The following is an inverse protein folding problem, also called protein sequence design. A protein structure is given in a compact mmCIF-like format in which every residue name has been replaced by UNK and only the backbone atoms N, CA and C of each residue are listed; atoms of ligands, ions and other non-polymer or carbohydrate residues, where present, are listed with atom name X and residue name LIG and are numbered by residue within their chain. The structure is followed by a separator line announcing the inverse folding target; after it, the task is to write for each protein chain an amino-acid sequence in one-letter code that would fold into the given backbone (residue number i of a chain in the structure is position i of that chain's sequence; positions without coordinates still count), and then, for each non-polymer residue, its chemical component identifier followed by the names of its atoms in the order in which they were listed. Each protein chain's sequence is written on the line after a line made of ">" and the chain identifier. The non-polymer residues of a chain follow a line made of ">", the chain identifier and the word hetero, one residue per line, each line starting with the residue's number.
data_IF_393339709635
#
_entry.id   IF_393339709635
#
_cell.length_a   1.000
_cell.length_b   1.000
_cell.length_c   1.000
_cell.angle_alpha   90.00
_cell.angle_beta   90.00
_cell.angle_gamma   90.00
#
_symmetry.space_group_name_H-M   'P 1'
#
loop_
_entity.id
_entity.type
_entity.pdbx_description
1 polymer ?
#
# COMPACT_ATOMS: atom_id res chain seq x y z
N UNK A 1 33.70 4.97 -1.29
CA UNK A 1 32.76 5.31 -0.76
C UNK A 1 32.32 5.79 0.45
N UNK A 2 32.00 6.28 0.62
CA UNK A 2 31.45 6.66 2.63
C UNK A 2 31.43 5.49 3.33
N UNK A 3 31.50 4.52 4.40
CA UNK A 3 31.12 3.69 4.87
C UNK A 3 29.61 3.43 5.17
N UNK A 4 29.06 2.66 5.13
CA UNK A 4 27.54 3.24 5.28
C UNK A 4 26.83 3.04 7.06
N UNK A 5 26.08 3.99 7.12
CA UNK A 5 25.21 4.24 8.62
C UNK A 5 24.05 3.39 8.76
N UNK A 6 23.83 3.03 10.09
CA UNK A 6 22.65 2.47 10.33
C UNK A 6 21.76 3.15 11.12
N UNK A 7 20.34 3.08 10.83
CA UNK A 7 19.67 3.11 11.74
C UNK A 7 19.14 1.96 11.90
N UNK A 8 18.34 1.84 13.40
CA UNK A 8 17.84 0.53 13.89
C UNK A 8 16.47 0.50 14.91
N UNK A 9 15.34 0.23 14.99
CA UNK A 9 14.27 0.08 15.33
C UNK A 9 13.58 -1.07 16.15
N UNK A 10 12.78 -1.05 16.75
CA UNK A 10 12.25 -1.99 17.33
C UNK A 10 10.96 -1.96 16.94
N UNK A 11 10.20 -2.88 16.41
CA UNK A 11 8.66 -3.05 15.62
C UNK A 11 7.98 -2.54 17.60
N UNK A 12 6.45 -2.50 16.79
CA UNK A 12 4.89 -2.47 17.21
C UNK A 12 5.49 -1.05 18.65
N UNK A 13 4.12 -1.12 18.98
CA UNK A 13 3.80 -0.14 20.23
C UNK A 13 3.20 -0.77 21.49
N UNK A 14 3.17 -0.04 22.69
CA UNK A 14 2.36 -0.44 23.95
C UNK A 14 0.73 -0.58 23.18
N UNK A 15 0.71 0.30 23.09
CA UNK A 15 -0.89 0.08 22.20
C UNK A 15 -0.91 -1.20 21.33
N UNK A 16 -0.05 -1.08 20.51
CA UNK A 16 -0.44 -2.45 19.28
C UNK A 16 1.19 -3.43 19.42
N UNK A 17 0.90 -4.25 20.82
CA UNK A 17 1.68 -5.06 21.19
C UNK A 17 2.47 -6.37 19.92
N UNK A 18 2.17 -6.05 19.00
CA UNK A 18 2.20 -7.04 17.83
C UNK A 18 1.45 -8.57 18.59
N UNK A 19 2.15 -9.74 17.75
CA UNK A 19 2.00 -10.77 18.58
C UNK A 19 2.33 -11.20 20.33
N UNK A 20 1.21 -11.96 20.60
CA UNK A 20 1.26 -12.32 22.28
C UNK A 20 0.95 -13.89 22.29
N UNK A 21 1.78 -14.65 23.21
CA UNK A 21 1.94 -15.99 23.01
C UNK A 21 2.25 -16.14 24.85
N UNK A 22 1.57 -16.68 25.42
CA UNK A 22 1.09 -17.35 26.67
C UNK A 22 1.91 -15.50 27.70
N UNK A 23 3.08 -15.55 28.10
CA UNK A 23 3.91 -14.60 29.19
C UNK A 23 5.02 -13.80 28.11
N UNK A 24 4.59 -14.24 26.65
CA UNK A 24 5.46 -13.21 26.51
C UNK A 24 4.80 -12.43 25.41
N UNK A 25 5.03 -10.82 24.87
CA UNK A 25 4.41 -9.95 24.18
C UNK A 25 5.95 -9.73 22.81
N UNK A 26 5.23 -9.68 21.41
CA UNK A 26 6.58 -8.88 20.36
C UNK A 26 7.43 -7.72 20.87
N UNK A 27 6.46 -6.70 21.15
CA UNK A 27 6.82 -5.56 21.70
C UNK A 27 7.66 -5.26 22.38
N UNK A 28 7.33 -6.32 23.51
CA UNK A 28 8.68 -6.38 25.10
C UNK A 28 9.91 -7.29 24.04
N UNK A 29 9.58 -7.69 23.26
CA UNK A 29 10.98 -8.90 23.02
C UNK A 29 11.92 -8.04 21.99
N UNK A 30 10.93 -7.00 21.33
CA UNK A 30 11.66 -6.79 20.14
C UNK A 30 12.84 -5.20 21.17
N UNK A 31 12.19 -4.52 21.84
CA UNK A 31 12.56 -3.72 22.47
C UNK A 31 14.00 -4.46 23.40
N UNK A 32 13.90 -5.33 23.68
CA UNK A 32 15.17 -6.29 24.61
C UNK A 32 15.88 -6.29 23.25
N UNK A 33 15.56 -7.12 22.32
CA UNK A 33 16.42 -7.45 21.44
C UNK A 33 17.43 -6.20 20.88
N UNK A 34 16.72 -5.08 20.76
CA UNK A 34 16.70 -3.59 20.27
C UNK A 34 18.20 -3.13 21.06
N UNK A 35 17.76 -3.39 22.41
CA UNK A 35 18.43 -2.59 23.90
C UNK A 35 19.91 -2.97 23.71
N UNK A 36 19.68 -5.17 23.21
CA UNK A 36 20.90 -5.82 23.73
C UNK A 36 21.70 -5.54 21.95
N UNK A 37 21.32 -5.09 21.02
CA UNK A 37 21.67 -5.08 19.42
C UNK A 37 22.71 -3.23 20.18
N UNK A 38 21.83 -2.53 20.64
CA UNK A 38 22.25 -1.13 20.96
C UNK A 38 23.81 -1.27 21.10
N UNK A 39 23.80 -2.13 22.74
CA UNK A 39 24.85 -2.47 23.44
C UNK A 39 26.26 -2.93 22.56
N UNK A 40 26.07 -3.77 22.02
CA UNK A 40 26.82 -4.40 20.83
C UNK A 40 27.62 -3.51 19.74
N UNK A 41 26.54 -2.93 18.98
CA UNK A 41 26.77 -1.78 18.09
C UNK A 41 27.55 -0.99 18.77
N UNK A 42 27.28 -0.41 19.91
CA UNK A 42 28.62 0.50 20.50
C UNK A 42 30.09 -0.23 20.43
N UNK A 43 30.00 -1.64 21.47
CA UNK A 43 31.13 -2.25 21.55
C UNK A 43 32.22 -2.62 20.13
N UNK A 44 31.22 -2.68 19.21
CA UNK A 44 31.91 -3.11 17.62
C UNK A 44 32.20 -1.32 17.27
N UNK A 45 31.76 -0.27 17.57
CA UNK A 45 32.25 0.98 17.45
C UNK A 45 31.79 0.76 15.81
N UNK A 46 30.28 0.73 15.63
CA UNK A 46 29.47 0.59 14.67
C UNK A 46 28.36 2.10 14.92
N UNK A 47 29.14 2.87 13.53
CA UNK A 47 27.88 4.22 13.53
C UNK A 47 26.31 3.62 13.47
N UNK A 48 25.59 4.59 14.35
CA UNK A 48 24.07 3.80 14.13
C UNK A 48 23.41 4.94 15.28
N UNK A 49 21.98 5.12 14.90
CA UNK A 49 21.14 5.92 15.07
C UNK A 49 20.11 5.24 16.00
N UNK A 50 19.30 4.90 16.89
CA UNK A 50 18.55 4.30 17.52
C UNK A 50 16.95 5.00 17.59
N UNK A 51 16.22 4.62 16.90
CA UNK A 51 14.91 5.25 16.38
C UNK A 51 14.25 4.92 18.18
N UNK A 52 13.88 6.31 18.44
CA UNK A 52 13.19 6.13 20.06
C UNK A 52 11.52 5.13 20.18
N UNK A 53 11.89 4.22 21.31
CA UNK A 53 10.81 3.40 21.42
C UNK A 53 9.52 3.85 20.77
N UNK A 54 8.53 2.98 21.10
CA UNK A 54 7.02 3.76 21.31
C UNK A 54 6.60 4.81 20.41
N UNK A 55 7.36 4.72 19.26
CA UNK A 55 6.47 5.61 18.18
C UNK A 55 5.81 5.08 17.36
N UNK A 56 4.56 5.54 17.16
CA UNK A 56 3.49 5.06 16.70
C UNK A 56 4.19 4.71 14.81
N UNK A 57 3.61 3.84 13.76
CA UNK A 57 4.51 3.57 12.60
C UNK A 57 4.66 4.79 11.54
N UNK A 58 3.87 5.76 11.77
CA UNK A 58 3.99 7.09 10.56
C UNK A 58 5.06 7.97 11.26
N UNK A 59 4.76 8.21 12.65
CA UNK A 59 5.48 9.17 13.35
C UNK A 59 7.23 8.68 13.06
N UNK A 60 7.34 7.11 13.30
CA UNK A 60 8.53 6.02 13.44
C UNK A 60 9.28 6.49 11.43
N UNK A 61 8.59 6.52 10.57
CA UNK A 61 8.49 6.56 9.60
C UNK A 61 9.27 8.22 9.18
N UNK A 62 8.72 9.07 10.33
CA UNK A 62 9.20 10.69 9.55
C UNK A 62 10.17 10.91 10.53
N UNK A 63 10.14 10.07 11.46
CA UNK A 63 11.32 10.39 12.16
C UNK A 63 12.79 9.85 11.86
N UNK A 64 12.72 8.53 10.99
CA UNK A 64 13.72 8.22 10.29
C UNK A 64 13.78 8.92 9.10
N UNK A 65 12.78 9.72 8.36
CA UNK A 65 13.03 10.15 7.12
C UNK A 65 14.30 11.78 7.26
N UNK A 66 13.83 11.98 8.21
CA UNK A 66 14.38 13.88 9.23
C UNK A 66 15.77 13.36 9.52
N UNK A 67 16.31 11.92 9.74
CA UNK A 67 18.11 11.88 10.31
C UNK A 67 18.96 11.86 8.76
N UNK A 68 18.10 12.44 8.26
CA UNK A 68 19.39 12.63 6.79
C UNK A 68 19.91 11.06 6.08
N UNK A 69 19.40 10.25 6.93
CA UNK A 69 19.92 8.70 5.85
C UNK A 69 19.02 8.41 4.81
N UNK A 70 20.31 7.78 3.79
CA UNK A 70 19.14 7.86 2.44
C UNK A 70 20.33 6.73 1.96
N UNK A 71 19.37 5.77 0.72
CA UNK A 71 19.98 5.07 0.05
C UNK A 71 20.80 5.44 -0.61
N UNK A 72 20.93 6.60 -1.38
CA UNK A 72 21.93 7.77 -2.31
C UNK A 72 23.44 7.46 -1.21
N UNK A 73 23.28 7.55 0.00
CA UNK A 73 25.13 7.80 0.50
C UNK A 73 25.04 5.98 1.17
N UNK A 74 24.28 4.93 0.73
CA UNK A 74 24.43 3.50 1.43
C UNK A 74 24.11 3.61 2.44
N UNK A 75 23.01 4.21 3.04
CA UNK A 75 22.71 4.03 4.41
C UNK A 75 21.31 3.09 4.60
N UNK A 76 21.68 2.70 5.59
CA UNK A 76 20.73 1.14 5.98
C UNK A 76 20.09 1.33 7.01
N UNK A 77 18.77 0.81 7.01
CA UNK A 77 17.68 0.95 8.17
C UNK A 77 17.16 -0.64 8.43
N UNK A 78 17.26 -1.21 9.83
CA UNK A 78 17.01 -2.44 10.24
C UNK A 78 15.82 -1.86 11.27
N UNK A 79 14.46 -2.46 10.86
CA UNK A 79 13.49 -3.04 12.11
C UNK A 79 13.22 -4.67 12.32
N UNK A 80 13.52 -4.64 13.55
CA UNK A 80 13.45 -6.11 14.32
C UNK A 80 12.23 -6.14 14.57
N UNK A 81 11.84 -7.64 14.61
CA UNK A 81 10.70 -8.25 14.89
C UNK A 81 10.73 -9.28 15.39
N UNK A 82 9.74 -10.04 15.62
CA UNK A 82 9.44 -11.31 15.98
C UNK A 82 8.43 -11.95 16.15
N UNK A 83 8.40 -13.34 15.29
CA UNK A 83 7.41 -13.76 13.97
C UNK A 83 6.19 -14.67 14.66
N UNK A 84 5.45 -14.94 14.35
CA UNK A 84 4.58 -16.19 14.80
C UNK A 84 4.25 -16.67 13.37
N UNK A 85 3.25 -17.86 13.45
CA UNK A 85 2.81 -18.51 12.61
C UNK A 85 3.43 -19.91 12.19
N UNK A 86 3.76 -20.52 13.36
CA UNK A 86 4.08 -21.92 13.81
C UNK A 86 5.00 -22.39 13.41
N UNK A 87 5.57 -21.84 12.91
CA UNK A 87 6.94 -22.27 12.22
C UNK A 87 8.62 -21.69 13.11
N UNK A 88 9.71 -21.75 12.90
CA UNK A 88 11.23 -21.41 13.43
C UNK A 88 11.93 -20.67 12.73
N UNK A 89 12.82 -20.04 13.46
CA UNK A 89 14.02 -19.40 13.46
C UNK A 89 13.89 -17.78 12.54
N UNK A 90 14.77 -17.62 11.84
CA UNK A 90 15.03 -16.39 11.04
C UNK A 90 14.23 -16.22 9.77
N UNK A 91 13.85 -15.29 9.41
CA UNK A 91 13.18 -14.97 8.05
C UNK A 91 13.92 -13.11 8.24
N UNK A 92 13.90 -12.56 7.18
CA UNK A 92 14.17 -11.03 6.56
C UNK A 92 13.05 -10.75 5.39
N UNK A 93 12.57 -9.39 5.50
CA UNK A 93 11.68 -8.66 4.94
C UNK A 93 13.02 -7.37 3.85
N UNK A 94 12.42 -7.38 2.95
CA UNK A 94 13.09 -5.99 2.49
C UNK A 94 12.42 -5.49 1.16
N UNK A 95 13.12 -3.86 1.19
CA UNK A 95 11.72 -3.47 0.76
C UNK A 95 11.87 -3.27 -1.35
N UNK A 96 10.99 -3.00 -2.17
CA UNK A 96 10.94 -3.23 -3.21
C UNK A 96 10.35 -4.95 -4.17
N UNK A 97 10.75 -4.61 -4.96
CA UNK A 97 10.04 -6.31 -6.02
C UNK A 97 11.46 -7.22 -5.84
N UNK A 98 10.83 -8.39 -5.83
CA UNK A 98 11.89 -9.78 -5.96
C UNK A 98 12.65 -9.35 -7.65
N UNK A 99 13.41 -8.48 -7.58
CA UNK A 99 14.55 -8.16 -8.78
C UNK A 99 16.18 -8.12 -8.74
N UNK A 100 16.93 -8.63 -9.67
CA UNK A 100 18.32 -8.76 -9.46
C UNK A 100 18.67 -7.56 -9.11
N UNK A 101 18.12 -6.61 -9.17
CA UNK A 101 19.19 -5.41 -9.47
C UNK A 101 18.19 -4.74 -7.80
N UNK A 102 18.28 -5.10 -6.98
CA UNK A 102 16.96 -4.30 -5.43
C UNK A 102 18.90 -4.27 -4.55
N UNK A 103 18.75 -3.34 -3.77
CA UNK A 103 20.22 -3.05 -3.07
C UNK A 103 19.63 -3.70 -1.74
N UNK A 104 17.85 -3.32 -0.98
CA UNK A 104 17.22 -3.75 -0.08
C UNK A 104 17.41 -5.25 -0.36
N UNK A 105 17.04 -5.92 -1.02
CA UNK A 105 17.74 -7.40 -1.19
C UNK A 105 18.79 -8.13 -1.27
N UNK A 106 19.60 -7.60 -1.68
CA UNK A 106 21.17 -7.66 -1.48
C UNK A 106 21.29 -7.04 0.16
N UNK A 107 21.16 -6.24 0.79
CA UNK A 107 21.27 -6.38 2.08
C UNK A 107 20.45 -7.43 2.94
N UNK A 108 19.21 -7.64 2.46
CA UNK A 108 18.80 -8.56 3.22
C UNK A 108 19.36 -9.79 3.38
N UNK A 109 19.63 -10.38 2.08
CA UNK A 109 20.53 -11.67 1.84
C UNK A 109 21.75 -12.16 2.32
N UNK A 110 22.50 -11.00 2.46
CA UNK A 110 24.14 -11.02 2.55
C UNK A 110 23.72 -11.17 4.52
N UNK A 111 22.94 -10.30 4.62
CA UNK A 111 22.74 -10.31 6.55
C UNK A 111 22.17 -11.48 6.92
N UNK A 112 21.21 -11.90 6.28
CA UNK A 112 20.54 -13.44 6.80
C UNK A 112 21.04 -14.44 6.38
N UNK A 113 22.06 -14.32 5.52
CA UNK A 113 23.43 -15.87 5.31
C UNK A 113 24.22 -15.81 6.63
N UNK A 114 24.80 -14.62 6.70
CA UNK A 114 25.90 -14.56 8.30
C UNK A 114 25.07 -14.89 9.45
N UNK A 115 23.68 -14.44 9.29
CA UNK A 115 23.11 -14.39 11.03
C UNK A 115 23.24 -15.66 10.90
N UNK A 116 23.09 -16.67 9.93
CA UNK A 116 22.30 -17.99 9.78
C UNK A 116 23.52 -19.15 10.03
N UNK A 117 24.72 -18.15 9.36
CA UNK A 117 25.83 -18.75 9.55
C UNK A 117 26.17 -19.29 10.86
N UNK A 118 26.07 -17.61 11.26
CA UNK A 118 26.42 -17.60 13.05
C UNK A 118 25.33 -18.76 14.07
N UNK A 119 24.69 -18.32 13.64
CA UNK A 119 23.34 -18.47 14.75
C UNK A 119 23.24 -20.15 14.56
N UNK A 120 23.09 -21.24 13.41
CA UNK A 120 22.26 -22.30 12.84
C UNK A 120 21.29 -22.84 13.41
N UNK A 121 20.66 -21.13 13.24
CA UNK A 121 19.40 -21.51 13.49
C UNK A 121 18.62 -21.53 12.08
N UNK A 122 17.28 -21.56 11.66
CA UNK A 122 16.16 -22.40 10.84
C UNK A 122 16.36 -21.43 10.27
N UNK A 123 16.63 -21.06 8.65
CA UNK A 123 16.67 -20.28 7.68
C UNK A 123 15.35 -20.16 6.99
N UNK A 124 14.48 -19.46 7.08
CA UNK A 124 13.09 -19.36 6.39
C UNK A 124 13.17 -18.23 5.06
N UNK A 125 14.61 -18.06 4.97
CA UNK A 125 14.67 -16.91 3.65
C UNK A 125 14.37 -15.23 4.08
N UNK A 126 14.64 -15.31 2.78
CA UNK A 126 14.34 -13.60 2.15
C UNK A 126 13.60 -13.02 1.63
N UNK A 127 12.13 -12.21 2.20
CA UNK A 127 10.82 -12.03 1.01
C UNK A 127 10.69 -10.54 0.48
N UNK A 128 10.31 -10.63 -0.35
CA UNK A 128 10.04 -8.73 -0.54
C UNK A 128 8.48 -8.50 0.27
N UNK A 129 8.58 -7.01 0.78
CA UNK A 129 7.45 -6.63 1.33
C UNK A 129 6.51 -6.76 0.63
N UNK A 130 6.31 -7.31 -0.70
CA UNK A 130 4.60 -7.10 -1.53
C UNK A 130 4.76 -8.78 -1.25
N UNK A 131 5.08 -9.51 -0.64
CA UNK A 131 4.74 -11.43 -0.54
C UNK A 131 4.33 -11.01 0.86
N UNK A 132 4.39 -10.02 1.50
CA UNK A 132 3.60 -10.02 3.12
C UNK A 132 2.22 -10.28 2.55
N UNK A 133 0.97 -10.84 3.47
CA UNK A 133 -0.38 -10.62 3.44
C UNK A 133 -0.76 -9.64 3.27
N UNK A 134 -0.16 -7.99 3.99
CA UNK A 134 -0.19 -6.93 4.44
C UNK A 134 -0.34 -6.13 2.31
N UNK A 135 0.16 -7.56 1.48
CA UNK A 135 0.96 -6.86 0.32
C UNK A 135 2.19 -5.59 0.45
N UNK A 136 2.33 -5.06 1.40
CA UNK A 136 3.35 -3.98 1.47
C UNK A 136 3.96 -4.08 3.31
N UNK A 137 5.18 -3.07 2.98
CA UNK A 137 5.26 -3.19 4.59
C UNK A 137 6.10 -1.70 4.64
N UNK A 138 4.53 -1.07 5.01
CA UNK A 138 4.85 1.28 5.03
C UNK A 138 6.48 1.10 5.49
N UNK A 139 7.07 0.64 6.79
CA UNK A 139 7.67 0.97 7.28
C UNK A 139 9.45 0.68 6.46
N UNK A 140 9.26 -0.06 5.44
CA UNK A 140 10.16 -0.65 4.51
C UNK A 140 10.44 0.28 3.51
N UNK A 141 8.73 0.47 2.66
CA UNK A 141 8.96 1.58 1.21
C UNK A 141 8.86 2.29 1.55
N UNK A 142 8.56 3.23 2.58
CA UNK A 142 8.36 4.75 2.99
C UNK A 142 9.84 5.61 3.65
N UNK A 143 10.59 4.17 4.51
CA UNK A 143 11.84 4.89 4.54
C UNK A 143 12.63 5.02 3.15
N UNK A 144 13.91 6.64 3.79
CA UNK A 144 14.52 6.76 3.10
C UNK A 144 15.85 6.10 2.46
N UNK A 145 16.46 5.28 3.88
CA UNK A 145 17.40 3.76 3.41
C UNK A 145 17.34 3.10 2.84
N UNK A 146 18.31 2.16 2.81
CA UNK A 146 18.14 0.74 2.07
C UNK A 146 17.62 -0.15 3.63
N UNK A 147 16.33 -0.38 3.41
CA UNK A 147 15.72 -0.86 4.51
C UNK A 147 15.36 -2.53 4.51
N UNK A 148 15.09 -3.11 5.27
CA UNK A 148 15.20 -4.45 5.47
C UNK A 148 14.56 -4.51 6.91
N UNK A 149 13.05 -5.51 7.26
CA UNK A 149 13.13 -6.06 8.46
C UNK A 149 13.37 -7.42 8.74
N UNK A 150 13.90 -8.10 10.13
CA UNK A 150 13.99 -8.90 10.54
C UNK A 150 13.85 -9.67 11.56
N UNK A 151 12.83 -10.67 11.56
CA UNK A 151 12.06 -11.39 11.70
C UNK A 151 12.65 -12.48 12.71
N UNK A 152 13.23 -11.88 14.11
CA UNK A 152 14.03 -12.77 14.76
C UNK A 152 13.27 -13.98 15.85
N UNK A 153 13.31 -15.22 15.77
CA UNK A 153 12.50 -16.37 15.80
C UNK A 153 10.80 -16.03 15.85
N UNK A 154 10.25 -16.82 16.24
CA UNK A 154 8.92 -17.25 16.40
C UNK A 154 8.55 -17.67 18.21
N UNK A 155 7.37 -16.42 17.98
CA UNK A 155 7.10 -16.46 19.78
C UNK A 155 5.98 -17.27 19.95
N UNK A 156 5.71 -18.32 18.90
CA UNK A 156 4.60 -19.11 19.31
C UNK A 156 5.02 -20.67 18.74
N UNK A 157 6.14 -20.34 19.00
CA UNK A 157 7.03 -21.83 18.30
C UNK A 157 7.75 -22.73 19.70
N UNK A 158 7.38 -23.65 20.49
CA UNK A 158 7.89 -24.33 22.27
C UNK A 158 9.65 -23.91 21.74
N UNK A 159 10.32 -24.42 20.55
CA UNK A 159 11.87 -24.39 20.88
C UNK A 159 12.55 -22.98 20.87
N UNK A 160 11.98 -21.96 19.79
CA UNK A 160 12.62 -20.25 20.06
C UNK A 160 12.18 -19.62 20.97
N UNK A 161 10.74 -19.62 21.46
CA UNK A 161 9.72 -19.60 22.59
C UNK A 161 10.73 -19.84 23.84
N UNK A 162 11.66 -20.88 24.62
CA UNK A 162 12.63 -20.75 25.08
C UNK A 162 13.35 -19.88 25.14
N UNK A 163 14.15 -19.89 23.86
CA UNK A 163 15.13 -18.83 23.52
C UNK A 163 15.25 -17.27 24.18
N UNK A 164 13.59 -17.10 23.59
CA UNK A 164 13.28 -15.46 23.71
C UNK A 164 12.90 -15.72 25.19
N UNK A 165 13.36 -16.62 26.04
CA UNK A 165 13.17 -16.67 27.71
C UNK A 165 14.44 -16.03 27.89
N UNK A 166 15.31 -16.69 27.87
CA UNK A 166 16.75 -16.98 28.16
C UNK A 166 17.23 -15.68 27.51
N UNK A 167 17.67 -14.84 28.61
CA UNK A 167 18.56 -13.52 28.50
C UNK A 167 19.42 -13.39 28.13
N UNK A 168 20.84 -15.03 28.13
CA UNK A 168 21.74 -15.09 27.62
C UNK A 168 21.62 -15.39 26.48
N UNK A 169 20.53 -16.29 25.30
CA UNK A 169 20.30 -16.36 24.58
C UNK A 169 20.14 -15.20 23.32
N UNK A 170 19.51 -14.64 23.69
CA UNK A 170 19.15 -13.22 23.40
C UNK A 170 20.23 -12.67 23.66
N UNK A 171 21.39 -12.56 24.24
CA UNK A 171 22.27 -11.41 24.12
C UNK A 171 22.94 -11.94 22.98
N UNK A 172 23.44 -12.86 23.16
CA UNK A 172 24.11 -14.01 21.80
C UNK A 172 23.50 -13.95 20.45
N UNK A 173 22.18 -13.79 20.31
CA UNK A 173 21.51 -13.46 19.51
C UNK A 173 21.59 -12.51 18.81
N UNK A 174 21.59 -11.31 19.75
CA UNK A 174 22.02 -9.66 19.47
C UNK A 174 23.29 -9.98 18.96
N UNK A 175 24.08 -10.11 19.98
CA UNK A 175 25.55 -10.40 19.02
C UNK A 175 26.07 -10.50 18.30
N UNK A 176 25.21 -11.73 17.26
CA UNK A 176 25.69 -12.27 16.03
C UNK A 176 24.55 -11.43 15.10
N UNK A 177 24.11 -10.97 15.23
CA UNK A 177 23.35 -10.35 14.54
C UNK A 177 23.86 -9.15 14.29
N UNK A 178 24.33 -8.50 15.31
CA UNK A 178 25.57 -6.88 15.10
C UNK A 178 26.58 -7.39 14.20
N UNK A 179 27.34 -8.49 14.81
CA UNK A 179 28.10 -9.15 13.93
C UNK A 179 28.38 -9.24 12.28
N UNK A 180 26.79 -9.73 12.13
CA UNK A 180 26.40 -9.89 11.03
C UNK A 180 26.30 -8.32 9.82
N UNK A 181 25.51 -7.45 10.78
CA UNK A 181 25.57 -6.17 10.19
C UNK A 181 26.93 -5.41 9.94
N UNK A 182 27.62 -5.67 11.17
CA UNK A 182 29.36 -5.13 11.08
C UNK A 182 30.17 -5.91 9.37
N UNK A 183 29.77 -7.25 9.62
CA UNK A 183 30.63 -7.79 8.47
C UNK A 183 30.25 -6.96 6.31
N UNK A 184 28.47 -6.53 6.67
CA UNK A 184 28.21 -5.86 5.48
C UNK A 184 28.79 -4.47 5.55
N UNK A 185 28.86 -3.56 6.75
CA UNK A 185 29.12 -2.23 6.58
C UNK A 185 30.91 -1.96 6.76
N UNK A 186 31.57 -3.44 7.31
CA UNK A 186 32.88 -2.87 6.83
C UNK A 186 33.32 -3.71 5.43
N UNK A 187 31.93 -4.12 4.56
CA UNK A 187 32.60 -4.73 2.92
C UNK A 187 30.91 -4.39 2.37
N UNK A 188 30.57 -3.39 1.97
CA UNK A 188 29.30 -2.80 2.10
C UNK A 188 29.31 -3.80 0.15
N UNK A 189 28.69 -4.09 -0.90
CA UNK A 189 28.35 -4.28 -2.35
C UNK A 189 28.58 -3.59 -3.01
N UNK A 190 29.46 -3.20 -4.14
CA UNK A 190 28.43 -1.70 -4.69
C UNK A 190 27.04 -1.97 -4.81
N UNK A 191 26.45 -0.80 -4.64
CA UNK A 191 25.40 -0.55 -5.12
C UNK A 191 24.58 -0.19 -6.19
N UNK A 192 23.39 -0.56 -6.79
CA UNK A 192 22.81 -0.45 -7.77
C UNK A 192 22.42 1.17 -8.03
N UNK A 193 22.16 1.59 -9.26
CA UNK A 193 21.93 3.39 -9.21
C UNK A 193 20.82 3.39 -8.87
N UNK A 194 20.16 4.14 -7.93
CA UNK A 194 18.81 4.57 -7.32
C UNK A 194 18.03 5.30 -8.46
N UNK A 195 17.00 4.35 -9.02
CA UNK A 195 15.80 5.07 -9.69
C UNK A 195 15.44 5.88 -8.96
N UNK A 196 15.26 7.08 -9.04
CA UNK A 196 14.72 8.31 -8.70
C UNK A 196 13.23 7.98 -8.39
N UNK A 197 12.84 7.60 -7.21
CA UNK A 197 11.64 7.26 -6.97
C UNK A 197 10.65 8.93 -7.36
N UNK A 198 9.63 8.98 -8.16
CA UNK A 198 8.85 9.89 -8.46
C UNK A 198 7.59 10.07 -7.01
N UNK A 199 7.81 11.44 -6.96
CA UNK A 199 7.33 11.43 -5.60
C UNK A 199 5.86 11.30 -5.58
N UNK A 200 5.45 9.91 -5.47
CA UNK A 200 3.83 9.95 -5.14
C UNK A 200 3.22 10.35 -3.91
N UNK A 201 3.74 11.52 -3.69
CA UNK A 201 2.64 12.11 -3.05
C UNK A 201 0.64 11.49 -2.82
N UNK A 202 0.19 10.69 -1.70
CA UNK A 202 -0.76 10.25 -2.26
C UNK A 202 -1.81 10.74 -1.27
N UNK A 203 -1.36 12.35 -1.16
CA UNK A 203 -1.82 13.94 -0.37
C UNK A 203 -1.28 14.88 -1.54
N UNK A 204 -1.31 14.75 -2.47
CA UNK A 204 -0.77 15.84 -3.53
C UNK A 204 -1.70 17.14 -3.59
N UNK A 205 -1.19 18.17 -2.92
CA UNK A 205 -1.78 19.61 -2.95
C UNK A 205 -3.31 19.59 -3.69
N UNK A 206 -3.97 20.10 -2.85
CA UNK A 206 -5.21 20.75 -3.43
C UNK A 206 -4.97 22.63 -3.43
N UNK A 207 -4.24 22.04 -4.88
CA UNK A 207 -3.94 23.50 -5.54
C UNK A 207 -5.28 23.74 -6.78
N UNK A 208 -5.82 25.08 -6.01
CA UNK A 208 -7.05 25.39 -7.06
C UNK A 208 -6.86 25.29 -8.85
N UNK A 209 -7.16 24.81 -10.08
CA UNK A 209 -7.59 24.71 -10.61
C UNK A 209 -8.49 23.92 -11.48
N UNK A 210 -9.84 24.39 -11.57
CA UNK A 210 -10.62 23.70 -11.67
C UNK A 210 -10.88 24.70 -13.44
N UNK A 211 -10.65 23.62 -14.97
CA UNK A 211 -11.01 24.27 -16.26
C UNK A 211 -12.69 24.17 -15.83
N UNK A 212 -13.24 25.32 -16.20
CA UNK A 212 -14.42 25.83 -16.80
C UNK A 212 -15.09 24.43 -17.85
N UNK A 213 -16.06 23.61 -17.50
CA UNK A 213 -16.39 22.57 -18.55
C UNK A 213 -17.85 23.35 -18.66
N UNK A 214 -18.11 23.78 -19.56
CA UNK A 214 -19.56 24.46 -20.40
C UNK A 214 -20.23 23.34 -20.72
N UNK A 215 -21.55 23.03 -20.00
CA UNK A 215 -22.26 21.85 -20.38
C UNK A 215 -23.37 22.48 -21.65
N UNK A 216 -23.61 21.37 -22.56
CA UNK A 216 -23.98 21.10 -23.92
C UNK A 216 -24.92 20.67 -23.99
N UNK A 217 -25.74 20.20 -22.66
CA UNK A 217 -27.20 19.73 -22.75
C UNK A 217 -28.29 20.04 -22.04
N UNK A 218 -28.62 21.31 -22.46
CA UNK A 218 -30.06 21.58 -21.64
C UNK A 218 -30.43 22.08 -23.07
N UNK A 219 -32.11 21.65 -23.10
CA UNK A 219 -33.48 21.91 -24.02
C UNK A 219 -33.25 20.73 -25.11
N UNK A 220 -34.33 20.22 -25.37
CA UNK A 220 -35.68 20.30 -24.96
C UNK A 220 -36.90 19.78 -26.54
N UNK A 221 -37.29 18.97 -25.92
CA UNK A 221 -38.46 18.70 -26.56
C UNK A 221 -39.03 17.30 -27.28
N UNK A 222 -40.11 16.99 -26.25
CA UNK A 222 -41.32 16.04 -26.56
C UNK A 222 -41.46 15.95 -28.09
N UNK A 223 -42.29 14.81 -28.61
CA UNK A 223 -43.37 14.81 -28.93
C UNK A 223 -43.52 13.32 -30.02
N UNK A 224 -44.77 12.40 -29.99
CA UNK A 224 -44.71 10.98 -29.82
C UNK A 224 -44.94 10.38 -31.28
N UNK A 225 -44.84 9.14 -31.88
CA UNK A 225 -45.43 8.44 -32.83
C UNK A 225 -45.17 7.04 -32.40
N UNK A 226 -46.21 6.35 -32.42
CA UNK A 226 -47.64 6.74 -32.94
C UNK A 226 -47.64 4.91 -34.12
N UNK A 227 -47.62 4.03 -32.77
CA UNK A 227 -48.18 2.95 -33.70
C UNK A 227 -49.47 2.86 -34.65
N UNK A 228 -49.33 2.76 -36.06
CA UNK A 228 -50.54 2.72 -36.98
C UNK A 228 -50.23 1.02 -37.74
N UNK A 229 -50.63 0.30 -37.83
CA UNK A 229 -50.64 -1.03 -38.54
C UNK A 229 -51.77 -0.44 -39.62
N UNK A 230 -50.92 -1.02 -41.19
CA UNK A 230 -52.19 -1.17 -42.36
C UNK A 230 -51.49 -1.59 -43.33
N UNK A 231 -51.93 -3.15 -43.36
CA UNK A 231 -51.72 -3.60 -44.67
C UNK A 231 -52.46 -3.19 -46.20
N UNK A 232 -51.64 -3.55 -47.02
CA UNK A 232 -51.87 -3.06 -48.08
C UNK A 232 -50.55 -3.71 -49.02
N UNK A 233 -51.07 -4.94 -49.61
CA UNK A 233 -50.57 -5.63 -50.91
C UNK A 233 -50.50 -4.40 -52.14
N UNK A 234 -49.13 -4.59 -52.33
CA UNK A 234 -49.55 -3.90 -54.22
C UNK A 234 -48.14 -4.42 -54.83
N UNK A 235 -48.18 -5.03 -55.63
CA UNK A 235 -46.85 -5.90 -56.41
C UNK A 235 -46.11 -4.88 -57.70
N UNK A 236 -45.67 -5.08 -58.43
CA UNK A 236 -44.48 -3.97 -59.46
C UNK A 236 -43.88 -3.17 -58.49
N UNK A 237 -42.44 -2.76 -58.65
CA UNK A 237 -42.35 -2.70 -60.24
C UNK A 237 -40.66 -2.23 -60.08
N UNK A 238 -39.99 -2.49 -61.16
CA UNK A 238 -38.71 -2.52 -61.24
C UNK A 238 -37.97 -0.92 -61.43
N UNK A 239 -37.74 -0.57 -60.24
CA UNK A 239 -37.68 1.34 -60.07
C UNK A 239 -35.99 1.80 -60.06
N UNK A 240 -35.47 1.75 -61.64
CA UNK A 240 -34.35 2.62 -61.43
C UNK A 240 -33.91 3.03 -60.56
N UNK A 241 -32.57 2.62 -60.50
CA UNK A 241 -30.91 2.77 -59.41
C UNK A 241 -30.99 4.26 -59.99
N UNK A 242 -31.53 5.26 -59.40
CA UNK A 242 -30.98 6.43 -59.26
C UNK A 242 -29.64 6.76 -58.97
N UNK A 243 -28.52 6.54 -59.60
CA UNK A 243 -27.03 6.86 -59.16
C UNK A 243 -26.93 7.90 -58.40
N UNK A 244 -26.75 7.65 -57.31
CA UNK A 244 -26.44 8.84 -56.19
C UNK A 244 -25.06 9.18 -56.67
N UNK A 245 -25.33 11.05 -56.74
CA UNK A 245 -24.40 11.43 -57.24
C UNK A 245 -23.13 11.20 -56.61
N UNK A 246 -21.56 11.19 -57.35
CA UNK A 246 -20.59 11.07 -56.33
C UNK A 246 -20.65 11.54 -54.97
N UNK A 247 -20.50 13.74 -55.03
CA UNK A 247 -21.04 13.99 -53.94
C UNK A 247 -21.96 13.55 -52.89
N UNK A 248 -22.96 12.94 -53.24
CA UNK A 248 -24.05 12.32 -52.15
C UNK A 248 -23.62 11.03 -51.58
N UNK A 249 -22.51 10.23 -52.11
CA UNK A 249 -22.50 9.17 -51.88
C UNK A 249 -21.21 9.38 -50.75
N UNK A 250 -20.43 10.66 -51.17
CA UNK A 250 -19.36 10.93 -50.59
C UNK A 250 -19.97 11.27 -48.66
N UNK A 251 -20.46 11.92 -48.74
CA UNK A 251 -21.72 12.47 -47.80
C UNK A 251 -22.29 11.62 -46.70
N UNK A 252 -22.73 10.22 -47.40
CA UNK A 252 -23.36 9.14 -47.14
C UNK A 252 -22.53 8.11 -46.50
N UNK A 253 -21.31 7.95 -47.11
CA UNK A 253 -19.99 7.75 -46.59
C UNK A 253 -19.50 7.95 -45.20
N UNK A 254 -19.50 9.19 -45.40
CA UNK A 254 -19.07 10.37 -44.14
C UNK A 254 -19.73 10.14 -43.13
N UNK A 255 -20.90 10.42 -42.96
CA UNK A 255 -22.30 10.31 -42.31
C UNK A 255 -22.15 8.49 -41.91
N UNK A 256 -22.06 7.72 -41.99
CA UNK A 256 -22.34 6.41 -41.95
C UNK A 256 -20.57 6.06 -40.95
N UNK A 257 -19.73 6.50 -41.50
CA UNK A 257 -18.43 6.55 -40.17
C UNK A 257 -18.74 7.19 -39.23
N UNK A 258 -18.95 8.38 -39.07
CA UNK A 258 -19.15 9.46 -38.03
C UNK A 258 -20.40 8.36 -37.30
N UNK A 259 -21.50 8.29 -37.38
CA UNK A 259 -22.44 7.85 -36.59
C UNK A 259 -22.13 6.07 -35.52
N UNK A 260 -21.05 5.34 -37.12
CA UNK A 260 -21.13 3.78 -36.09
C UNK A 260 -19.47 4.06 -35.27
N UNK A 261 -18.59 4.92 -36.13
CA UNK A 261 -17.14 4.68 -35.65
C UNK A 261 -16.34 6.20 -34.73
N UNK A 262 -17.21 7.12 -34.78
CA UNK A 262 -17.38 8.45 -34.25
C UNK A 262 -16.09 9.29 -35.28
N UNK A 263 -15.87 7.97 -36.45
CA UNK A 263 -14.26 9.22 -36.66
C UNK A 263 -15.32 9.24 -38.13
N UNK A 264 -14.02 9.82 -39.02
CA UNK A 264 -14.32 10.42 -40.45
C UNK A 264 -13.12 9.30 -41.05
N UNK A 265 -14.18 8.65 -42.78
CA UNK A 265 -13.18 7.25 -43.25
C UNK A 265 -12.17 7.80 -43.47
N UNK A 266 -11.16 6.80 -43.54
CA UNK A 266 -9.89 7.54 -44.29
C UNK A 266 -10.00 7.67 -45.91
N UNK A 267 -8.88 8.30 -46.39
CA UNK A 267 -8.85 8.57 -47.80
C UNK A 267 -8.57 6.89 -48.47
N UNK A 268 -8.57 5.57 -48.36
CA UNK A 268 -8.47 4.67 -49.14
C UNK A 268 -9.65 3.98 -48.94
N UNK A 269 -10.37 3.99 -47.45
CA UNK A 269 -11.98 3.58 -47.59
C UNK A 269 -12.40 4.21 -48.46
N UNK A 270 -12.17 5.34 -48.28
CA UNK A 270 -13.45 6.57 -49.06
C UNK A 270 -13.55 6.58 -50.26
N UNK A 271 -11.73 6.34 -51.48
CA UNK A 271 -11.79 5.96 -52.68
C UNK A 271 -12.49 4.68 -52.98
N UNK A 272 -12.23 3.70 -52.23
CA UNK A 272 -12.25 2.45 -52.57
C UNK A 272 -14.14 2.26 -52.01
N UNK A 273 -15.00 3.22 -51.53
CA UNK A 273 -16.67 2.67 -51.75
C UNK A 273 -16.83 3.52 -52.35
N UNK A 274 -16.42 4.89 -52.89
CA UNK A 274 -17.11 5.79 -53.93
C UNK A 274 -16.72 4.53 -55.24
N UNK A 275 -15.66 3.99 -55.56
CA UNK A 275 -15.51 3.20 -56.98
C UNK A 275 -16.26 2.03 -57.40
N UNK A 276 -16.56 1.88 -55.74
CA UNK A 276 -17.11 0.34 -55.62
C UNK A 276 -19.07 0.53 -55.77
N UNK A 277 -19.43 1.92 -55.27
CA UNK A 277 -20.85 2.23 -55.62
C UNK A 277 -21.57 1.64 -54.30
N UNK A 278 -21.17 1.49 -53.54
CA UNK A 278 -22.01 0.74 -52.34
C UNK A 278 -23.00 0.98 -52.08
N UNK A 279 -24.23 0.40 -51.78
CA UNK A 279 -25.40 0.74 -50.89
C UNK A 279 -25.26 1.38 -49.77
N UNK A 280 -25.98 2.53 -49.14
CA UNK A 280 -25.74 2.83 -47.40
C UNK A 280 -25.70 1.25 -46.71
N UNK A 281 -26.80 0.22 -46.64
CA UNK A 281 -26.52 -1.11 -46.16
C UNK A 281 -25.38 -1.89 -46.20
N UNK A 282 -25.27 -1.89 -47.48
CA UNK A 282 -24.27 -3.31 -47.50
C UNK A 282 -22.81 -2.31 -46.91
N UNK A 283 -22.60 -0.87 -47.03
CA UNK A 283 -21.37 -0.23 -46.36
C UNK A 283 -21.71 -0.21 -44.63
N UNK A 284 -23.15 -0.12 -44.17
CA UNK A 284 -23.40 -0.63 -42.52
C UNK A 284 -22.51 -1.62 -42.61
N UNK A 285 -23.13 -2.81 -43.05
CA UNK A 285 -23.07 -3.96 -42.54
C UNK A 285 -21.04 -4.36 -42.70
N UNK A 286 -19.82 -3.84 -43.67
CA UNK A 286 -19.03 -3.88 -44.08
C UNK A 286 -18.40 -3.16 -42.68
N UNK A 287 -19.19 -2.15 -42.04
CA UNK A 287 -18.25 -1.61 -41.25
C UNK A 287 -18.64 -2.55 -39.80
N UNK A 288 -19.37 -2.88 -39.37
CA UNK A 288 -19.84 -3.41 -38.12
C UNK A 288 -18.76 -4.89 -38.41
N UNK A 289 -18.64 -5.74 -39.91
CA UNK A 289 -17.93 -6.76 -39.66
C UNK A 289 -16.59 -6.25 -39.58
N UNK A 290 -16.45 -5.20 -39.43
CA UNK A 290 -14.39 -4.26 -39.56
C UNK A 290 -14.29 -4.68 -37.96
N UNK A 291 -12.87 -5.06 -38.35
CA UNK A 291 -12.15 -5.01 -37.02
C UNK A 291 -11.88 -3.49 -36.32
N UNK A 292 -12.05 -2.63 -36.58
CA UNK A 292 -12.54 -1.53 -35.98
C UNK A 292 -13.17 -1.84 -35.23
N UNK A 293 -14.95 -1.54 -35.86
CA UNK A 293 -16.05 -1.96 -35.05
C UNK A 293 -15.96 -3.24 -34.20
N UNK A 294 -15.05 -3.95 -34.18
CA UNK A 294 -14.87 -4.98 -32.87
C UNK A 294 -14.10 -4.26 -31.90
N UNK A 295 -13.34 -3.57 -32.20
CA UNK A 295 -12.14 -2.98 -31.41
C UNK A 295 -13.37 -1.94 -30.36
N UNK A 296 -13.44 -0.95 -31.48
CA UNK A 296 -14.74 -0.20 -30.82
C UNK A 296 -15.60 -0.45 -29.56
N UNK A 297 -16.33 -1.64 -30.22
CA UNK A 297 -17.61 -2.42 -29.00
C UNK A 297 -16.59 -2.94 -27.54
N UNK A 298 -15.05 -3.90 -27.80
CA UNK A 298 -14.20 -3.63 -26.96
C UNK A 298 -14.34 -2.70 -25.95
N UNK A 299 -13.34 -1.58 -26.49
CA UNK A 299 -13.04 -0.46 -25.96
C UNK A 299 -14.54 0.11 -25.07
N UNK A 300 -15.61 -0.01 -25.51
CA UNK A 300 -17.01 0.48 -24.76
C UNK A 300 -17.28 -0.23 -23.45
N UNK A 301 -17.07 -1.86 -23.75
CA UNK A 301 -17.19 -2.69 -22.74
C UNK A 301 -16.27 -2.63 -21.74
N UNK A 302 -14.81 -1.68 -22.17
CA UNK A 302 -13.46 -2.56 -20.81
C UNK A 302 -14.25 -0.80 -20.24
N UNK A 303 -14.45 0.17 -21.28
CA UNK A 303 -14.67 1.42 -20.83
C UNK A 303 -15.56 1.67 -20.00
N UNK A 304 -17.03 0.67 -19.90
CA UNK A 304 -18.43 0.90 -18.97
C UNK A 304 -17.85 -0.23 -17.40
N UNK A 305 -17.10 -1.46 -17.70
CA UNK A 305 -16.77 -2.19 -16.62
C UNK A 305 -15.54 -1.44 -15.72
N UNK A 306 -14.54 -0.03 -16.44
CA UNK A 306 -13.95 0.41 -15.69
C UNK A 306 -14.81 1.50 -14.65
N UNK A 307 -15.82 2.26 -15.38
CA UNK A 307 -16.60 2.79 -14.72
C UNK A 307 -17.53 2.26 -13.49
N UNK A 308 -17.77 1.33 -13.82
CA UNK A 308 -18.39 0.54 -12.98
C UNK A 308 -17.64 0.33 -11.68
N UNK A 309 -16.06 -0.54 -11.79
CA UNK A 309 -15.10 -0.44 -10.41
C UNK A 309 -14.76 0.86 -10.24
N UNK A 310 -14.61 2.39 -10.76
CA UNK A 310 -14.25 3.33 -10.40
C UNK A 310 -15.68 3.65 -9.08
N UNK A 311 -16.78 3.37 -9.48
CA UNK A 311 -18.12 4.04 -8.55
C UNK A 311 -18.06 3.11 -7.53
N UNK A 312 -17.82 1.64 -7.50
CA UNK A 312 -17.55 1.08 -6.42
C UNK A 312 -16.68 1.34 -5.27
N UNK A 313 -14.99 1.94 -6.02
CA UNK A 313 -13.92 2.06 -5.11
C UNK A 313 -14.51 3.63 -4.53
N UNK A 314 -15.57 4.51 -4.96
CA UNK A 314 -15.97 5.75 -4.77
C UNK A 314 -16.68 5.30 -3.36
N UNK A 315 -17.71 4.46 -3.73
CA UNK A 315 -18.48 4.29 -2.75
C UNK A 315 -17.90 3.94 -1.27
N UNK A 316 -17.12 2.61 -1.96
CA UNK A 316 -15.88 2.42 -0.41
C UNK A 316 -15.13 3.43 -0.01
N UNK A 317 -15.06 4.24 -0.82
CA UNK A 317 -13.82 5.20 0.10
C UNK A 317 -14.68 5.89 0.59
N UNK A 318 -16.65 6.15 0.60
CA UNK A 318 -16.91 7.27 0.95
C UNK A 318 -17.41 6.49 2.16
N UNK A 319 -17.41 5.42 2.25
CA UNK A 319 -17.96 4.40 3.43
C UNK A 319 -16.67 3.78 4.64
N UNK A 320 -15.52 4.11 4.33
CA UNK A 320 -14.65 4.63 5.18
C UNK A 320 -14.16 5.50 5.28
N UNK A 321 -14.14 6.79 4.62
CA UNK A 321 -14.57 8.04 5.46
C UNK A 321 -15.42 8.45 6.38
N UNK A 322 -16.34 7.91 6.34
CA UNK A 322 -17.68 7.81 7.38
C UNK A 322 -17.09 7.30 9.19
N UNK A 323 -16.36 5.89 8.84
CA UNK A 323 -16.00 5.26 10.22
C UNK A 323 -15.02 5.63 10.17
N UNK A 324 -14.06 6.02 9.45
CA UNK A 324 -13.25 7.29 10.49
C UNK A 324 -13.33 8.15 11.46
N UNK A 325 -14.63 8.76 10.79
CA UNK A 325 -14.82 10.06 11.39
C UNK A 325 -15.74 9.05 12.80
N UNK A 326 -16.46 8.12 12.61
CA UNK A 326 -17.13 8.04 13.73
C UNK A 326 -16.03 7.26 14.39
N UNK A 327 -15.08 6.42 13.84
CA UNK A 327 -14.44 6.09 15.12
C UNK A 327 -13.33 7.14 15.85
N UNK A 328 -13.03 8.35 15.01
CA UNK A 328 -12.42 9.69 15.59
C UNK A 328 -13.41 10.26 16.53
N UNK A 329 -14.43 9.99 16.67
CA UNK A 329 -15.46 10.72 17.62
C UNK A 329 -15.78 9.46 18.97
N UNK A 330 -15.34 8.63 18.30
CA UNK A 330 -15.38 7.46 19.70
C UNK A 330 -14.10 8.06 20.34
N UNK A 331 -13.05 7.68 19.78
CA UNK A 331 -11.64 8.21 20.53
C UNK A 331 -11.98 9.69 21.45
N UNK A 332 -12.27 10.33 20.85
CA UNK A 332 -12.55 11.42 21.76
C UNK A 332 -13.67 11.41 22.84
N UNK A 333 -14.83 10.26 23.04
CA UNK A 333 -15.17 10.31 23.97
C UNK A 333 -14.77 9.49 25.07
N UNK A 334 -13.90 8.48 24.64
CA UNK A 334 -13.37 7.78 25.47
C UNK A 334 -12.07 8.32 26.02
N UNK A 335 -11.62 9.29 25.78
CA UNK A 335 -10.75 10.33 26.10
C UNK A 335 -11.20 11.28 27.00
N UNK A 336 -12.69 11.36 26.84
CA UNK A 336 -13.17 12.71 27.49
C UNK A 336 -13.32 11.88 29.00
N UNK A 337 -14.21 10.35 28.82
CA UNK A 337 -14.66 9.33 29.92
C UNK A 337 -13.25 8.80 30.81
N UNK A 338 -12.08 8.85 30.08
CA UNK A 338 -10.84 9.02 31.19
C UNK A 338 -10.64 10.02 31.88
N UNK A 339 -10.36 11.29 31.08
CA UNK A 339 -10.47 11.98 32.27
C UNK A 339 -11.04 12.09 33.41
N UNK A 340 -12.36 12.04 33.04
CA UNK A 340 -13.34 11.79 34.18
C UNK A 340 -13.16 11.09 34.89
N UNK A 341 -12.83 9.58 34.99
CA UNK A 341 -12.32 8.47 36.13
C UNK A 341 -11.00 8.93 36.58
N UNK A 342 -10.26 9.97 35.96
CA UNK A 342 -9.21 10.47 36.64
C UNK A 342 -8.90 11.44 37.68
N UNK A 343 -10.30 11.99 37.48
CA UNK A 343 -10.55 13.25 38.54
C UNK A 343 -11.25 12.40 40.02
N UNK A 344 -11.91 11.34 39.32
CA UNK A 344 -13.05 10.36 40.31
C UNK A 344 -12.16 9.88 40.96
N UNK A 345 -11.11 9.05 40.43
CA UNK A 345 -9.67 8.44 41.31
C UNK A 345 -9.20 9.53 42.42
N UNK A 346 -8.97 10.22 41.84
CA UNK A 346 -8.20 11.28 42.71
C UNK A 346 -9.20 11.92 43.86
N UNK A 347 -10.24 12.01 43.44
CA UNK A 347 -11.40 12.57 44.65
C UNK A 347 -11.57 11.33 45.45
N UNK A 348 -11.57 10.09 45.22
CA UNK A 348 -11.42 9.00 46.01
C UNK A 348 -10.15 9.10 46.59
N UNK A 349 -9.05 9.30 46.51
CA UNK A 349 -7.77 8.70 46.51
C UNK A 349 -8.11 10.25 48.11
N UNK A 350 -8.28 11.37 48.12
CA UNK A 350 -8.87 12.78 48.69
C UNK A 350 -8.99 12.31 50.10
N UNK A 351 -10.82 11.78 49.21
CA UNK A 351 -11.21 11.49 50.77
C UNK A 351 -11.17 10.22 51.68
N UNK A 352 -10.10 9.38 51.23
CA UNK A 352 -9.36 8.39 51.74
C UNK A 352 -8.35 8.11 52.61
N UNK A 353 -7.71 9.67 52.00
CA UNK A 353 -6.74 10.57 53.24
C UNK A 353 -7.16 11.33 54.01
N UNK A 354 -8.13 11.55 53.84
CA UNK A 354 -8.85 12.43 54.58
C UNK A 354 -9.43 11.48 55.88
N UNK A 355 -9.72 10.45 55.76
CA UNK A 355 -10.17 9.48 56.64
C UNK A 355 -9.18 8.82 57.48
N UNK A 356 -8.15 8.98 56.81
CA UNK A 356 -6.69 8.11 57.57
C UNK A 356 -6.48 6.75 56.88
N UNK A 357 -7.16 6.32 55.81
CA UNK A 357 -7.34 5.07 55.33
C UNK A 357 -5.70 4.79 55.01
N UNK A 358 -5.54 5.22 53.66
CA UNK A 358 -4.41 5.83 53.00
C UNK A 358 -3.56 7.17 53.28
N UNK A 359 -2.16 7.01 53.27
CA UNK A 359 -1.23 8.26 53.35
C UNK A 359 -1.50 8.85 52.12
N UNK A 360 -0.91 10.28 51.78
CA UNK A 360 -1.00 10.96 50.90
C UNK A 360 0.08 10.20 49.79
N UNK A 361 -0.58 10.23 48.84
CA UNK A 361 0.39 9.44 47.57
C UNK A 361 0.51 7.70 47.48
N UNK A 362 -0.32 7.34 48.53
CA UNK A 362 -0.68 5.98 48.77
C UNK A 362 -1.86 5.85 47.58
N UNK A 363 -1.51 4.62 47.05
CA UNK A 363 -2.50 3.54 46.23
C UNK A 363 -3.46 3.06 47.54
N UNK A 364 -4.48 3.17 47.02
CA UNK A 364 -5.62 2.04 48.03
C UNK A 364 -5.41 0.72 47.81
N UNK A 365 -5.04 0.25 48.63
CA UNK A 365 -5.13 -1.43 48.38
C UNK A 365 -5.45 -2.42 49.48
N UNK A 366 -6.90 -2.70 49.03
CA UNK A 366 -8.03 -3.47 48.99
C UNK A 366 -7.63 -4.74 50.60
N UNK A 367 -6.28 -5.06 50.32
CA UNK A 367 -5.19 -6.56 51.45
C UNK A 367 -4.71 -5.83 52.37
N UNK A 368 -4.80 -4.54 52.65
CA UNK A 368 -4.08 -4.26 53.65
C UNK A 368 -5.08 -3.76 54.91
N UNK A 369 -6.83 -4.30 54.55
CA UNK A 369 -7.36 -3.83 55.93
C UNK A 369 -7.83 -5.02 56.63
N UNK A 370 -7.40 -6.61 55.93
CA UNK A 370 -7.56 -7.21 56.48
C UNK A 370 -6.41 -7.86 57.51
#
# INVERSE_FOLDING_TARGET
>A
MTKPRLVISAAHTSMSPGSVYKDLREFDLTRKILEKCVKHLKEQNVEHSAVPVDLQLLDRIDWINKTGYTEEKGDLFIEVHVNDGGKRGIEGWYAGKDETENNAKKFAEILQDDLIERTKFENQGVHSEFDHELGSLLILNQTNPISAAFELLYIDNEEDYKLLKDETKLDELAKNFVLAIKKYIDNPPKLFEVKKKKANNPFGSLGSSFPNFSNPFAKGGSDPFGLGEDDTDDSSDDSDSMMMDRDQRKTMITETYKKLLGKEPNQMDMNQYLNTGISKDKLIKKIIDSPDYEKLVKDAEEAEDLRNKTGKMEADLKQLHARVKDMHAMHEHLKKLLQHKDIQIKQMQDALVKKGVIRNGEYFDPNRII
#
